data_IF_308716631712
#
_entry.id   IF_308716631712
#
_cell.length_a   1.000
_cell.length_b   1.000
_cell.length_c   1.000
_cell.angle_alpha   90.00
_cell.angle_beta   90.00
_cell.angle_gamma   90.00
#
_symmetry.space_group_name_H-M   'P 1'
#
loop_
_entity.id
_entity.type
_entity.pdbx_description
1 polymer ?
#
# COMPACT_ATOMS: atom_id res chain seq x y z
N UNK A 1 20.85 12.85 -2.56
CA UNK A 1 21.12 14.40 -2.11
C UNK A 1 21.27 14.52 -1.03
N UNK A 2 22.71 14.81 -0.10
CA UNK A 2 23.75 14.55 1.14
C UNK A 2 22.49 16.13 2.41
N UNK A 3 21.08 15.74 1.77
CA UNK A 3 20.76 17.04 2.84
C UNK A 3 20.50 18.53 2.41
N UNK A 4 21.30 18.88 0.59
CA UNK A 4 21.09 20.26 0.47
C UNK A 4 19.73 20.25 -0.40
N UNK A 5 19.31 20.85 -0.34
CA UNK A 5 18.15 21.55 -1.52
C UNK A 5 18.13 22.29 -2.74
N UNK A 6 19.57 23.31 -2.56
CA UNK A 6 19.78 24.13 -3.87
C UNK A 6 20.92 23.85 -3.88
N UNK A 7 21.60 24.22 -5.24
CA UNK A 7 20.67 24.62 -6.19
C UNK A 7 20.39 23.20 -6.92
N UNK A 8 20.81 22.12 -7.35
CA UNK A 8 20.50 21.17 -7.95
C UNK A 8 19.73 20.55 -7.34
N UNK A 9 19.70 20.41 -5.91
CA UNK A 9 18.88 19.30 -5.02
C UNK A 9 17.26 19.53 -5.32
N UNK A 10 16.60 20.50 -5.77
CA UNK A 10 15.18 20.81 -6.16
C UNK A 10 15.12 20.16 -7.57
N UNK A 11 15.59 19.21 -8.43
CA UNK A 11 15.55 19.01 -9.70
C UNK A 11 15.92 17.40 -9.31
N UNK A 12 16.26 16.72 -8.27
CA UNK A 12 16.11 15.45 -7.68
C UNK A 12 14.36 15.41 -6.76
N UNK A 13 14.31 16.46 -6.40
CA UNK A 13 12.55 15.90 -6.09
C UNK A 13 11.93 16.12 -6.67
N UNK A 14 11.42 16.86 -7.75
CA UNK A 14 10.85 17.00 -9.18
C UNK A 14 10.52 16.12 -9.89
N UNK A 15 12.22 15.45 -9.96
CA UNK A 15 12.20 14.12 -10.91
C UNK A 15 11.48 13.02 -10.01
N UNK A 16 12.09 13.11 -9.19
CA UNK A 16 10.87 11.88 -7.95
C UNK A 16 9.71 12.17 -7.62
N UNK A 17 9.36 13.31 -7.76
CA UNK A 17 7.76 13.28 -7.78
C UNK A 17 6.99 13.01 -9.02
N UNK A 18 7.87 13.14 -10.11
CA UNK A 18 6.86 12.75 -11.09
C UNK A 18 7.26 11.18 -11.90
N UNK A 19 8.35 10.57 -10.98
CA UNK A 19 8.38 9.15 -11.64
C UNK A 19 8.94 8.82 -10.18
N UNK A 20 7.66 7.82 -9.69
CA UNK A 20 7.50 7.05 -9.08
C UNK A 20 7.05 5.48 -9.31
N UNK A 21 7.82 4.67 -8.73
CA UNK A 21 7.69 3.68 -9.06
C UNK A 21 7.12 2.24 -7.72
N UNK A 22 6.96 3.65 -6.63
CA UNK A 22 6.46 2.79 -5.34
C UNK A 22 4.67 2.91 -5.35
N UNK A 23 3.85 2.49 -4.56
CA UNK A 23 2.41 3.07 -3.98
C UNK A 23 2.12 2.51 -2.85
N UNK A 24 1.56 2.97 -2.02
CA UNK A 24 0.77 3.17 -0.36
C UNK A 24 -0.60 2.87 -0.31
N UNK A 25 -0.99 1.99 -0.12
CA UNK A 25 -2.05 1.45 0.45
C UNK A 25 -2.73 1.69 1.85
N UNK A 26 -3.77 2.60 1.48
CA UNK A 26 -4.47 3.46 2.85
C UNK A 26 -5.65 1.91 2.99
N UNK A 27 -6.28 2.81 3.66
CA UNK A 27 -7.58 2.42 4.22
C UNK A 27 -8.22 2.01 2.86
N UNK A 28 -8.99 0.81 3.01
CA UNK A 28 -10.35 0.38 2.21
C UNK A 28 -11.20 0.19 2.95
N UNK A 29 -12.77 0.36 2.59
CA UNK A 29 -13.87 -0.11 3.44
C UNK A 29 -15.08 -0.93 2.23
N UNK A 30 -15.57 -1.63 2.11
CA UNK A 30 -16.92 -2.23 1.55
C UNK A 30 -17.90 -2.25 2.75
N UNK A 31 -18.59 -1.48 2.45
CA UNK A 31 -20.21 -1.85 3.06
C UNK A 31 -20.68 -2.38 3.66
N UNK A 32 -21.41 -3.03 4.69
CA UNK A 32 -21.56 -4.55 4.96
C UNK A 32 -22.17 -5.48 4.53
N UNK A 33 -23.44 -4.91 3.20
CA UNK A 33 -24.52 -5.40 2.11
C UNK A 33 -23.30 -5.87 1.21
N UNK A 34 -22.44 -5.41 0.81
CA UNK A 34 -21.23 -5.60 -0.26
C UNK A 34 -20.29 -6.41 0.06
N UNK A 35 -20.26 -6.92 1.39
CA UNK A 35 -18.99 -7.73 1.58
C UNK A 35 -19.11 -9.11 0.59
N UNK A 36 -18.20 -10.16 0.83
CA UNK A 36 -18.33 -11.50 0.23
C UNK A 36 -18.87 -11.67 -1.45
N UNK A 37 -18.81 -10.15 -2.00
CA UNK A 37 -19.51 -10.38 -3.57
C UNK A 37 -18.61 -9.58 -4.64
N UNK A 38 -17.05 -10.13 -3.93
CA UNK A 38 -15.62 -9.91 -4.79
C UNK A 38 -15.53 -8.69 -5.00
N UNK A 39 -16.28 -7.55 -4.20
CA UNK A 39 -16.03 -6.09 -4.58
C UNK A 39 -14.53 -5.72 -4.40
N UNK A 40 -14.01 -6.12 -3.24
CA UNK A 40 -12.62 -6.19 -2.60
C UNK A 40 -11.50 -6.33 -3.90
N UNK A 41 -12.41 -7.30 -4.89
CA UNK A 41 -11.25 -8.25 -5.48
C UNK A 41 -11.09 -6.88 -6.93
N UNK A 42 -12.51 -6.69 -7.16
CA UNK A 42 -12.96 -5.90 -8.32
C UNK A 42 -12.00 -4.54 -8.68
N UNK A 43 -11.89 -3.76 -6.98
CA UNK A 43 -11.37 -2.93 -6.87
C UNK A 43 -9.91 -2.63 -6.74
N UNK A 44 -9.15 -3.76 -6.35
CA UNK A 44 -7.70 -4.15 -6.54
C UNK A 44 -7.27 -4.48 -8.08
N UNK A 45 -8.13 -4.87 -8.99
CA UNK A 45 -8.00 -5.20 -10.12
C UNK A 45 -8.05 -3.95 -11.04
N UNK A 46 -8.73 -2.86 -10.95
CA UNK A 46 -8.77 -1.69 -11.20
C UNK A 46 -7.58 -0.55 -10.85
N UNK A 47 -7.38 -1.05 -9.57
CA UNK A 47 -6.05 -0.38 -9.00
C UNK A 47 -4.54 -0.88 -9.48
N UNK A 48 -4.68 -2.15 -10.14
CA UNK A 48 -3.40 -2.78 -10.52
C UNK A 48 -3.15 -2.45 -11.76
N UNK A 49 -4.60 -2.17 -12.58
CA UNK A 49 -4.80 -1.51 -14.27
C UNK A 49 -3.90 -0.54 -13.49
N UNK A 50 -4.48 0.48 -13.20
CA UNK A 50 -3.84 2.20 -12.80
C UNK A 50 -2.33 1.90 -12.47
N UNK A 51 -2.00 1.53 -11.55
CA UNK A 51 -0.24 1.00 -11.25
C UNK A 51 0.57 0.77 -12.68
N UNK A 52 -0.21 -0.27 -13.41
CA UNK A 52 0.51 -0.71 -14.47
C UNK A 52 0.77 0.63 -15.25
N UNK A 53 -0.55 1.13 -15.41
CA UNK A 53 -0.18 2.56 -16.09
C UNK A 53 1.02 3.92 -15.94
N UNK A 54 0.90 3.72 -14.75
CA UNK A 54 1.95 4.68 -14.19
C UNK A 54 3.23 3.55 -14.09
N UNK A 55 3.46 2.54 -14.27
CA UNK A 55 4.86 1.40 -13.87
C UNK A 55 5.09 1.58 -12.83
N UNK A 56 4.17 1.54 -11.71
CA UNK A 56 4.38 1.35 -10.34
C UNK A 56 4.86 -0.40 -10.14
N UNK A 57 5.83 -0.55 -9.31
CA UNK A 57 6.27 -1.93 -9.45
C UNK A 57 6.15 -2.74 -8.07
N UNK A 58 6.04 -1.33 -7.64
CA UNK A 58 6.37 -1.88 -5.52
C UNK A 58 4.92 -1.61 -4.78
N UNK A 59 4.47 -1.72 -4.51
CA UNK A 59 3.50 -1.37 -3.45
C UNK A 59 3.37 -1.85 -1.70
N UNK A 60 2.83 -0.83 -0.80
CA UNK A 60 2.88 -1.12 0.22
C UNK A 60 1.81 -1.05 1.03
N UNK A 61 1.68 -2.09 2.11
CA UNK A 61 0.55 -2.29 2.79
C UNK A 61 0.52 -1.32 4.26
N UNK A 62 -0.65 -0.39 4.51
CA UNK A 62 -0.43 -0.01 6.00
C UNK A 62 -0.96 -0.80 7.03
N UNK A 63 -0.50 -0.46 7.89
CA UNK A 63 -0.70 -1.99 9.01
C UNK A 63 -2.07 -2.70 9.21
N UNK A 64 -1.91 -4.08 9.00
CA UNK A 64 -3.33 -4.36 9.28
C UNK A 64 -2.76 -5.37 10.62
N UNK A 65 -4.25 -5.43 10.94
CA UNK A 65 -4.53 -6.82 12.27
C UNK A 65 -4.15 -7.88 11.81
N UNK A 66 -3.05 -9.35 12.31
CA UNK A 66 -2.75 -10.26 12.07
C UNK A 66 -4.18 -10.95 12.27
N UNK A 67 -4.85 -11.26 12.67
CA UNK A 67 -6.48 -11.59 13.21
C UNK A 67 -6.88 -11.72 11.83
N UNK A 68 -6.73 -10.17 11.04
CA UNK A 68 -7.90 -10.39 9.99
C UNK A 68 -7.38 -11.09 8.93
N UNK A 69 -8.04 -12.22 8.53
CA UNK A 69 -7.83 -13.37 7.96
C UNK A 69 -8.32 -12.99 6.07
N UNK A 70 -9.54 -12.32 6.06
CA UNK A 70 -10.20 -11.52 5.34
C UNK A 70 -9.08 -10.74 3.92
N UNK A 71 -8.79 -9.73 5.42
CA UNK A 71 -7.32 -9.41 4.28
C UNK A 71 -5.80 -9.59 3.87
N UNK A 72 -5.80 -10.80 4.57
CA UNK A 72 -4.30 -11.66 4.70
C UNK A 72 -4.59 -12.23 3.11
N UNK A 73 -6.26 -13.01 3.13
CA UNK A 73 -6.22 -14.01 2.03
C UNK A 73 -5.99 -13.31 0.55
N UNK A 74 -6.69 -11.78 0.55
CA UNK A 74 -6.34 -10.84 -0.41
C UNK A 74 -5.15 -10.96 -1.14
N UNK A 75 -3.84 -11.06 -0.53
CA UNK A 75 -2.40 -10.72 -0.35
C UNK A 75 -1.77 -12.40 -0.94
N UNK A 76 -2.62 -13.31 -1.13
CA UNK A 76 -2.09 -14.54 -1.58
C UNK A 76 -1.88 -15.07 -2.51
N UNK A 77 -2.59 -13.55 -3.92
CA UNK A 77 -1.86 -13.61 -5.02
C UNK A 77 -1.22 -13.07 -5.86
N UNK A 78 -0.34 -11.89 -4.69
CA UNK A 78 0.82 -11.90 -4.84
C UNK A 78 2.02 -12.08 -4.43
N UNK A 79 3.51 -11.79 -4.84
CA UNK A 79 4.49 -12.06 -4.29
C UNK A 79 4.83 -11.40 -3.11
N UNK A 80 4.28 -11.03 -1.67
CA UNK A 80 4.14 -10.20 -0.82
C UNK A 80 5.33 -10.79 0.08
N UNK A 81 6.15 -9.52 1.01
CA UNK A 81 6.95 -9.91 2.36
C UNK A 81 6.41 -9.32 3.35
N UNK A 82 6.39 -9.52 4.53
CA UNK A 82 6.08 -8.81 6.00
C UNK A 82 7.88 -8.27 6.47
N UNK A 83 7.81 -6.97 6.05
CA UNK A 83 8.70 -5.97 5.82
C UNK A 83 8.85 -5.36 7.23
N UNK A 84 7.70 -5.04 8.42
CA UNK A 84 7.58 -4.30 9.24
C UNK A 84 6.28 -4.94 10.15
N UNK A 85 6.44 -5.13 11.56
CA UNK A 85 5.71 -5.67 12.65
C UNK A 85 5.57 -4.97 13.45
N UNK A 86 4.23 -4.33 13.95
CA UNK A 86 4.15 -3.47 15.21
C UNK A 86 3.31 -4.58 16.48
N UNK A 87 3.63 -4.11 17.78
CA UNK A 87 2.67 -4.49 18.35
C UNK A 87 2.30 -3.88 19.66
N UNK A 88 1.10 -3.54 20.18
CA UNK A 88 0.51 -2.88 20.74
C UNK A 88 0.31 -3.80 22.00
N UNK A 89 0.68 -3.89 23.42
CA UNK A 89 0.48 -4.62 24.44
C UNK A 89 -0.53 -3.96 25.76
N UNK A 90 -1.31 -4.29 25.88
CA UNK A 90 -2.76 -3.47 26.92
C UNK A 90 -1.84 -4.04 28.55
N UNK A 91 -1.73 -3.34 29.21
CA UNK A 91 -1.23 -4.04 31.08
C UNK A 91 -2.60 -3.57 31.59
N UNK A 92 -3.38 -4.96 31.57
CA UNK A 92 -4.49 -4.58 32.94
C UNK A 92 -3.82 -3.84 34.74
N UNK A 93 -3.82 -2.96 35.29
CA UNK A 93 -3.72 -2.59 36.07
C UNK A 93 -4.94 -3.48 37.12
#
# INVERSE_FOLDING_TARGET
CKGRLLPFGVFHILRAMKNNDHADLYLTGVRPDYQNKGVNAMLICETNKTFRKYNITKVESNPELESNAKVQAQWRFYESRQHKRRRCFTKML
#
